data_IF_667787508563
#
_entry.id   IF_667787508563
#
_cell.length_a   1.000
_cell.length_b   1.000
_cell.length_c   1.000
_cell.angle_alpha   90.00
_cell.angle_beta   90.00
_cell.angle_gamma   90.00
#
_symmetry.space_group_name_H-M   'P 1'
#
loop_
_entity.id
_entity.type
_entity.pdbx_description
1 polymer ?
#
# COMPACT_ATOMS: atom_id res chain seq x y z
N UNK A 1 -12.68 0.02 -0.67
CA UNK A 1 -12.54 -0.25 0.41
C UNK A 1 -13.02 -1.51 0.72
N UNK A 2 -14.64 -1.96 0.55
CA UNK A 2 -15.19 -3.45 0.49
C UNK A 2 -14.70 -4.23 -0.44
N UNK A 3 -14.81 -3.92 -1.32
CA UNK A 3 -14.34 -4.60 -2.42
C UNK A 3 -12.82 -4.93 -2.80
N UNK A 4 -11.58 -4.02 -2.14
CA UNK A 4 -10.63 -4.53 -2.21
C UNK A 4 -10.22 -5.36 -1.09
N UNK A 5 -10.85 -5.15 0.10
CA UNK A 5 -10.58 -6.44 1.09
C UNK A 5 -11.44 -7.63 0.77
N UNK A 6 -12.63 -7.83 0.22
CA UNK A 6 -13.04 -8.65 -0.24
C UNK A 6 -11.89 -9.49 -1.50
N UNK A 7 -11.81 -9.02 -2.57
CA UNK A 7 -10.56 -9.38 -3.13
C UNK A 7 -9.23 -9.88 -2.81
N UNK A 8 -8.24 -9.31 -1.64
CA UNK A 8 -7.58 -9.70 -1.17
C UNK A 8 -7.94 -10.82 0.02
N UNK A 9 -9.02 -11.16 0.68
CA UNK A 9 -8.91 -12.69 1.64
C UNK A 9 -10.09 -13.74 -0.01
N UNK A 10 -9.91 -13.87 -0.75
CA UNK A 10 -10.79 -14.43 -1.61
C UNK A 10 -10.26 -15.62 -1.82
N UNK A 11 -10.36 -16.43 -1.85
CA UNK A 11 -9.71 -18.16 -2.39
C UNK A 11 -9.40 -17.76 -3.89
N UNK A 12 -8.66 -18.27 -4.65
CA UNK A 12 -8.52 -18.23 -6.50
C UNK A 12 -9.32 -19.17 -6.60
N UNK A 13 -9.84 -20.38 -6.10
CA UNK A 13 -10.45 -21.27 -6.82
C UNK A 13 -12.01 -21.40 -6.58
N UNK A 14 -12.64 -20.70 -5.63
CA UNK A 14 -13.72 -20.39 -4.85
C UNK A 14 -14.84 -19.60 -5.36
N UNK A 15 -16.16 -20.87 -6.08
CA UNK A 15 -17.23 -20.06 -6.33
C UNK A 15 -17.69 -19.28 -5.19
N UNK A 16 -18.08 -18.31 -5.19
CA UNK A 16 -19.12 -17.24 -4.78
C UNK A 16 -19.16 -17.21 -3.09
N UNK A 17 -19.39 -18.40 -2.69
CA UNK A 17 -20.20 -18.81 -1.61
C UNK A 17 -19.63 -18.33 0.06
N UNK A 18 -18.79 -17.39 0.15
CA UNK A 18 -18.26 -17.06 0.99
C UNK A 18 -18.53 -15.63 1.92
N UNK A 19 -19.43 -15.69 2.51
CA UNK A 19 -20.41 -14.58 3.15
C UNK A 19 -19.23 -13.32 3.77
N UNK A 20 -19.82 -12.34 2.61
CA UNK A 20 -18.94 -11.51 2.71
C UNK A 20 -18.47 -10.79 4.19
N UNK A 21 -16.84 -10.79 4.50
CA UNK A 21 -16.26 -10.21 5.66
C UNK A 21 -16.73 -9.27 5.66
N UNK A 22 -17.48 -8.64 7.07
CA UNK A 22 -17.38 -7.25 6.84
C UNK A 22 -16.85 -6.10 7.41
N UNK A 23 -16.53 -5.10 6.93
CA UNK A 23 -15.69 -4.54 6.70
C UNK A 23 -15.71 -3.65 7.95
N UNK A 24 -15.56 -4.03 9.29
CA UNK A 24 -16.07 -3.15 10.30
C UNK A 24 -14.43 -2.27 10.73
N UNK A 25 -13.92 -0.96 11.00
CA UNK A 25 -13.33 -0.49 11.70
C UNK A 25 -12.07 -1.41 12.63
N UNK A 26 -13.33 -1.50 13.59
CA UNK A 26 -12.04 -3.38 14.44
C UNK A 26 -11.88 -4.25 13.50
N UNK A 27 -11.96 -4.59 12.40
CA UNK A 27 -11.33 -5.07 11.54
C UNK A 27 -10.13 -5.12 10.84
N UNK A 28 -10.34 -3.76 10.36
CA UNK A 28 -9.08 -3.35 9.80
C UNK A 28 -8.07 -2.88 10.94
N UNK A 29 -8.06 -2.28 12.00
CA UNK A 29 -7.50 -2.03 13.35
C UNK A 29 -6.89 -3.59 13.82
N UNK A 30 -7.59 -4.64 14.01
CA UNK A 30 -7.02 -5.79 14.40
C UNK A 30 -6.24 -6.53 13.48
N UNK A 31 -6.53 -6.16 11.87
CA UNK A 31 -5.60 -6.76 11.04
C UNK A 31 -3.92 -5.69 10.65
N UNK A 32 -4.20 -4.55 11.28
CA UNK A 32 -3.11 -3.82 10.84
C UNK A 32 -2.43 -3.57 12.36
N UNK A 33 -2.79 -4.36 13.36
CA UNK A 33 -1.82 -3.97 14.44
C UNK A 33 -0.19 -3.85 14.79
N UNK A 34 -0.08 -4.95 14.05
CA UNK A 34 1.61 -5.01 14.23
C UNK A 34 2.48 -3.91 13.32
N UNK A 35 1.65 -3.45 12.39
CA UNK A 35 2.10 -2.74 11.67
C UNK A 35 1.95 -1.01 12.14
N UNK A 36 1.22 -0.94 12.59
CA UNK A 36 1.27 0.00 14.10
C UNK A 36 2.16 0.28 15.45
N UNK A 37 1.96 -0.84 15.46
CA UNK A 37 3.06 -1.38 16.64
C UNK A 37 4.65 -0.87 16.28
N UNK A 38 4.86 -1.88 15.10
CA UNK A 38 6.45 -1.34 14.53
C UNK A 38 6.25 0.13 13.63
N UNK A 39 5.62 0.51 13.25
CA UNK A 39 5.59 1.73 12.98
C UNK A 39 5.73 3.12 14.59
N UNK A 40 5.03 2.77 15.53
CA UNK A 40 5.17 3.42 16.62
C UNK A 40 6.78 3.63 17.08
N UNK A 41 7.28 2.13 17.26
CA UNK A 41 8.57 1.98 17.32
C UNK A 41 9.55 2.77 16.75
N UNK A 42 9.62 2.69 15.46
CA UNK A 42 10.18 3.34 14.56
C UNK A 42 10.38 4.78 14.67
N UNK A 43 8.95 5.64 14.89
CA UNK A 43 8.53 6.60 15.13
C UNK A 43 9.42 7.30 16.84
N UNK A 44 9.24 6.52 17.71
CA UNK A 44 10.03 6.96 18.84
C UNK A 44 11.33 7.05 18.48
N UNK A 45 12.37 5.51 18.25
CA UNK A 45 13.28 5.43 18.08
C UNK A 45 14.13 6.18 17.40
N UNK A 46 13.49 6.61 16.19
CA UNK A 46 14.47 6.61 14.56
C UNK A 46 14.38 8.28 14.79
N UNK A 47 15.50 8.99 15.74
CA UNK A 47 15.68 10.83 15.91
C UNK A 47 15.47 11.49 14.59
N UNK A 48 16.17 10.92 13.97
CA UNK A 48 15.94 11.72 12.57
C UNK A 48 15.29 11.70 11.34
N UNK A 49 14.50 10.89 11.71
CA UNK A 49 13.34 10.63 10.72
C UNK A 49 12.91 11.89 9.87
N UNK A 50 12.91 12.28 9.00
CA UNK A 50 12.61 13.24 8.10
C UNK A 50 12.89 14.27 8.66
N UNK A 51 13.82 15.04 9.14
CA UNK A 51 14.56 15.46 9.74
C UNK A 51 15.35 16.33 8.69
N UNK A 52 15.91 15.39 8.01
CA UNK A 52 16.96 16.16 6.52
C UNK A 52 15.97 16.07 5.49
N UNK A 53 15.45 16.91 5.09
CA UNK A 53 15.15 17.54 3.80
C UNK A 53 15.55 16.45 2.83
N UNK A 54 16.75 16.31 2.36
CA UNK A 54 17.38 15.09 1.78
C UNK A 54 16.73 13.68 1.87
N UNK A 55 16.44 13.15 2.96
CA UNK A 55 16.15 11.83 3.35
C UNK A 55 14.41 12.03 2.73
N UNK A 56 13.66 13.15 2.66
CA UNK A 56 12.57 13.66 2.55
C UNK A 56 12.35 13.53 0.90
N UNK A 57 13.22 14.46 0.26
CA UNK A 57 13.38 13.99 -1.22
C UNK A 57 13.63 13.25 -1.69
N UNK A 58 14.33 12.12 -1.27
CA UNK A 58 14.67 10.89 -1.54
C UNK A 58 13.41 9.88 -1.98
N UNK A 59 12.76 10.37 -0.80
CA UNK A 59 12.01 8.86 -0.41
C UNK A 59 10.56 9.79 -1.81
N UNK A 60 10.39 11.10 -2.19
CA UNK A 60 9.50 11.84 -2.83
C UNK A 60 10.22 10.97 -4.41
N UNK A 61 11.22 11.16 -4.53
CA UNK A 61 11.93 10.23 -5.65
C UNK A 61 11.38 9.16 -6.38
N UNK A 62 12.07 7.96 -5.01
CA UNK A 62 11.58 6.95 -4.98
C UNK A 62 10.27 6.29 -5.45
N UNK A 63 8.59 7.40 -4.82
CA UNK A 63 7.65 7.32 -4.83
C UNK A 63 7.37 7.44 -6.09
N UNK A 64 7.96 8.67 -6.42
CA UNK A 64 7.75 8.92 -7.92
C UNK A 64 8.00 7.82 -8.90
N UNK A 65 9.37 7.56 -8.97
CA UNK A 65 9.97 6.09 -9.94
C UNK A 65 8.89 4.96 -9.64
N UNK A 66 8.44 4.66 -8.48
CA UNK A 66 7.48 3.72 -8.14
C UNK A 66 6.18 4.03 -9.32
N UNK A 67 5.56 4.78 -9.24
CA UNK A 67 4.45 5.65 -9.82
C UNK A 67 4.54 5.46 -10.94
N UNK A 68 5.60 5.87 -11.78
CA UNK A 68 6.33 5.43 -13.19
C UNK A 68 6.18 4.35 -13.79
N UNK A 69 6.25 3.72 -12.51
CA UNK A 69 6.72 1.95 -13.12
C UNK A 69 5.39 1.20 -12.91
N UNK A 70 4.70 1.48 -11.86
CA UNK A 70 3.20 1.32 -11.68
C UNK A 70 1.99 1.63 -12.77
N UNK A 71 2.10 3.02 -13.64
CA UNK A 71 0.90 3.60 -14.40
C UNK A 71 0.94 2.60 -15.72
N UNK A 72 2.48 2.47 -16.32
CA UNK A 72 2.84 1.35 -17.55
C UNK A 72 2.19 0.20 -17.66
N UNK A 73 2.37 -0.65 -16.18
CA UNK A 73 1.82 -1.33 -16.15
C UNK A 73 0.71 -1.88 -15.41
N UNK A 74 -0.24 -1.01 -15.16
CA UNK A 74 -1.74 -1.07 -15.21
C UNK A 74 -2.13 -0.92 -16.70
N UNK A 75 -1.74 -0.11 -17.61
CA UNK A 75 -1.84 0.50 -19.23
C UNK A 75 -2.15 -1.21 -19.71
N UNK A 76 -0.73 -1.47 -19.83
CA UNK A 76 -0.90 -2.70 -20.64
C UNK A 76 -1.26 -4.26 -19.78
N UNK A 77 -1.65 -4.12 -19.28
CA UNK A 77 -2.86 -5.23 -18.57
C UNK A 77 -4.03 -5.18 -18.91
N UNK A 78 -4.63 -3.53 -18.93
CA UNK A 78 -5.91 -3.39 -19.06
C UNK A 78 -5.97 -2.77 -20.77
N UNK A 79 -4.96 -3.05 -21.70
CA UNK A 79 -4.82 -3.28 -22.93
C UNK A 79 -4.94 -4.76 -23.20
N UNK A 80 -4.18 -5.71 -22.48
CA UNK A 80 -4.22 -6.47 -23.04
C UNK A 80 -5.57 -7.54 -22.86
N UNK A 81 -6.16 -6.54 -21.77
CA UNK A 81 -7.70 -7.19 -20.71
C UNK A 81 -8.50 -7.10 -21.86
N UNK A 82 -8.40 -5.87 -22.50
CA UNK A 82 -9.60 -5.29 -23.64
C UNK A 82 -9.20 -5.91 -24.60
N UNK A 83 -8.23 -6.23 -25.52
CA UNK A 83 -7.74 -7.30 -26.64
C UNK A 83 -8.21 -8.70 -26.19
N UNK A 84 -8.52 -9.29 -25.27
CA UNK A 84 -8.41 -10.60 -25.13
C UNK A 84 -10.05 -10.61 -25.33
N UNK A 85 -11.04 -9.64 -24.24
CA UNK A 85 -12.73 -9.46 -24.31
C UNK A 85 -13.11 -9.63 -25.74
N UNK A 86 -12.35 -9.14 -26.72
CA UNK A 86 -12.46 -8.72 -28.38
C UNK A 86 -12.65 -10.10 -29.13
N UNK A 87 -11.55 -11.12 -28.73
CA UNK A 87 -11.23 -12.43 -29.28
C UNK A 87 -12.03 -13.29 -28.83
N UNK A 88 -12.22 -13.41 -27.58
CA UNK A 88 -12.87 -14.69 -26.62
C UNK A 88 -15.01 -14.56 -26.80
N UNK A 89 -14.77 -13.97 -28.15
CA UNK A 89 -16.32 -14.16 -28.39
C UNK A 89 -16.91 -15.37 -29.34
N UNK A 90 -15.96 -16.09 -29.56
CA UNK A 90 -15.46 -17.03 -30.25
C UNK A 90 -15.47 -18.56 -29.80
N UNK A 91 -14.00 -18.92 -28.69
CA UNK A 91 -13.91 -20.31 -28.35
C UNK A 91 -14.16 -20.44 -27.26
N UNK A 92 -15.09 -20.39 -26.18
CA UNK A 92 -16.01 -20.29 -24.97
C UNK A 92 -15.50 -21.58 -24.54
N UNK A 93 -15.26 -22.82 -25.04
CA UNK A 93 -15.90 -24.08 -24.86
C UNK A 93 -14.61 -25.19 -24.02
N UNK A 94 -13.52 -24.69 -24.45
CA UNK A 94 -12.37 -25.53 -23.79
C UNK A 94 -11.97 -25.63 -22.66
N UNK A 95 -11.36 -24.25 -22.50
CA UNK A 95 -11.00 -23.96 -21.36
C UNK A 95 -11.37 -22.76 -20.06
N UNK A 96 -12.59 -23.58 -19.61
CA UNK A 96 -12.97 -22.50 -18.71
C UNK A 96 -12.60 -21.83 -17.41
N UNK A 97 -11.66 -22.85 -16.55
CA UNK A 97 -11.23 -22.78 -15.58
C UNK A 97 -9.94 -22.01 -15.35
N UNK A 98 -9.30 -21.83 -16.75
CA UNK A 98 -7.97 -21.46 -17.17
C UNK A 98 -8.24 -19.59 -17.17
N UNK A 99 -9.18 -19.52 -17.91
CA UNK A 99 -10.25 -18.01 -18.00
C UNK A 99 -10.62 -17.56 -16.97
N UNK A 100 -11.04 -18.46 -15.63
CA UNK A 100 -11.95 -17.70 -14.78
C UNK A 100 -10.14 -17.43 -13.99
N UNK A 101 -9.59 -18.31 -13.67
CA UNK A 101 -8.41 -18.34 -13.12
C UNK A 101 -7.56 -17.10 -13.40
N UNK A 102 -7.48 -17.19 -14.88
CA UNK A 102 -6.62 -15.53 -15.25
C UNK A 102 -7.01 -14.44 -14.93
N UNK A 103 -9.00 -14.09 -14.64
CA UNK A 103 -9.69 -13.38 -14.41
C UNK A 103 -9.58 -12.55 -13.24
N UNK A 104 -9.61 -13.57 -12.39
CA UNK A 104 -9.54 -13.41 -10.87
C UNK A 104 -7.79 -13.00 -10.30
N UNK A 105 -6.59 -13.36 -10.91
CA UNK A 105 -5.96 -12.81 -11.13
C UNK A 105 -5.78 -11.68 -11.01
N UNK A 106 -5.68 -11.66 -12.41
CA UNK A 106 -5.59 -10.41 -13.21
C UNK A 106 -6.35 -8.93 -12.40
N UNK A 107 -8.08 -9.56 -12.01
CA UNK A 107 -8.64 -8.46 -11.24
C UNK A 107 -8.00 -8.07 -9.61
N UNK A 108 -7.25 -8.98 -8.93
CA UNK A 108 -6.50 -8.96 -7.75
C UNK A 108 -5.14 -8.14 -8.15
N UNK A 109 -4.48 -8.32 -8.94
CA UNK A 109 -3.31 -7.58 -9.39
C UNK A 109 -3.98 -6.11 -9.61
N UNK A 110 -4.70 -6.06 -10.63
CA UNK A 110 -5.40 -4.80 -11.31
C UNK A 110 -5.30 -4.08 -9.68
N UNK A 111 -6.45 -4.42 -8.70
CA UNK A 111 -7.06 -3.97 -7.24
C UNK A 111 -5.47 -3.60 -6.73
N UNK A 112 -4.76 -4.55 -6.66
CA UNK A 112 -3.48 -4.63 -5.56
C UNK A 112 -2.38 -3.04 -6.26
N UNK A 113 -2.41 -3.07 -7.68
CA UNK A 113 -1.79 -2.47 -8.24
C UNK A 113 -1.95 -0.44 -7.92
N UNK A 114 -3.64 -0.63 -7.94
CA UNK A 114 -4.18 0.58 -7.81
C UNK A 114 -4.42 0.86 -6.50
N UNK A 115 -3.96 0.13 -5.72
CA UNK A 115 -4.05 0.54 -3.98
C UNK A 115 -2.09 0.69 -3.84
N UNK A 116 -1.56 -0.12 -4.61
CA UNK A 116 -0.53 0.70 -4.44
C UNK A 116 0.34 2.05 -4.99
N UNK A 117 -0.34 2.44 -6.15
CA UNK A 117 -0.40 3.93 -7.03
C UNK A 117 -1.09 4.61 -5.47
N UNK A 118 -1.88 4.58 -4.92
CA UNK A 118 -2.62 5.40 -4.42
C UNK A 118 -2.12 5.58 -2.92
N UNK A 119 -1.61 4.43 -2.45
CA UNK A 119 -0.28 4.88 -1.15
C UNK A 119 0.99 5.41 -1.90
N UNK A 120 1.29 5.25 -2.97
CA UNK A 120 2.72 5.97 -3.61
C UNK A 120 2.14 7.45 -3.59
N UNK A 121 1.25 7.78 -4.17
CA UNK A 121 0.70 9.45 -4.39
C UNK A 121 0.25 10.09 -2.83
N UNK A 122 0.03 9.13 -2.09
CA UNK A 122 -0.62 9.79 -0.87
C UNK A 122 0.77 10.25 0.07
N UNK A 123 1.64 9.06 0.29
CA UNK A 123 3.23 9.14 0.78
C UNK A 123 3.58 10.46 0.33
N UNK A 124 3.94 10.91 -1.06
CA UNK A 124 4.43 11.75 -1.61
C UNK A 124 3.75 12.82 -0.93
N UNK A 125 2.18 13.07 -1.14
CA UNK A 125 1.87 14.36 -0.31
C UNK A 125 2.12 14.59 1.22
N UNK A 126 1.97 13.77 1.83
CA UNK A 126 2.65 13.79 3.20
C UNK A 126 3.97 13.90 3.26
N UNK A 127 4.45 13.70 2.37
CA UNK A 127 6.33 14.04 3.14
C UNK A 127 6.30 15.38 2.17
N UNK A 128 6.01 15.94 1.14
CA UNK A 128 5.52 17.32 0.31
C UNK A 128 5.30 18.59 1.41
N UNK A 129 4.41 17.79 2.93
CA UNK A 129 3.85 19.07 3.66
C UNK A 129 5.09 18.73 4.63
N UNK A 130 5.86 17.72 4.85
CA UNK A 130 7.39 17.90 5.82
C UNK A 130 8.21 18.72 5.25
N UNK A 131 8.64 18.56 3.84
CA UNK A 131 9.63 19.38 3.16
C UNK A 131 8.77 20.78 3.03
N UNK A 132 7.42 21.26 3.16
CA UNK A 132 6.76 22.36 2.68
C UNK A 132 7.24 23.52 4.34
N UNK A 133 6.56 22.68 5.38
CA UNK A 133 6.53 23.11 6.82
C UNK A 133 8.33 22.23 7.37
N UNK A 134 8.78 22.40 6.81
CA UNK A 134 10.30 21.65 7.52
C UNK A 134 10.27 22.51 9.33
N UNK A 135 10.68 23.38 9.40
CA UNK A 135 10.72 23.89 10.38
C UNK A 135 9.71 23.60 11.70
N UNK A 136 8.41 23.24 11.30
CA UNK A 136 7.44 22.61 12.45
C UNK A 136 7.80 21.02 12.95
N UNK A 137 8.73 20.46 11.76
CA UNK A 137 8.64 19.17 11.81
C UNK A 137 10.09 18.60 12.33
N UNK A 138 11.21 19.67 12.08
CA UNK A 138 12.62 19.55 13.02
C UNK A 138 12.29 19.47 14.31
N UNK A 139 11.44 19.66 15.10
CA UNK A 139 11.51 19.52 16.28
C UNK A 139 11.86 18.11 16.85
N UNK A 140 12.88 18.18 18.18
CA UNK A 140 12.98 17.03 19.10
C UNK A 140 12.34 17.00 20.33
N UNK A 141 11.79 15.98 20.02
CA UNK A 141 11.04 15.57 21.68
C UNK A 141 11.88 15.23 22.66
N UNK A 142 12.97 14.31 22.63
CA UNK A 142 14.25 14.17 23.81
C UNK A 142 14.84 15.71 23.76
N UNK A 143 14.67 16.73 23.22
CA UNK A 143 15.46 17.89 24.16
C UNK A 143 14.12 18.60 25.14
N UNK A 144 13.11 18.57 25.33
CA UNK A 144 11.99 18.73 26.31
C UNK A 144 11.96 18.66 27.37
N UNK A 145 11.90 19.06 28.59
CA UNK A 145 12.23 18.55 29.63
C UNK A 145 10.97 18.99 30.42
N UNK A 146 9.45 18.18 31.25
CA UNK A 146 8.70 18.35 32.13
C UNK A 146 9.00 19.20 32.63
N UNK A 147 8.57 20.64 32.77
CA UNK A 147 8.94 21.35 34.08
C UNK A 147 7.45 21.87 34.66
N UNK A 148 6.62 22.56 34.10
CA UNK A 148 5.67 23.28 34.59
C UNK A 148 4.19 23.20 33.53
N UNK A 149 2.63 22.69 33.73
CA UNK A 149 1.96 22.85 33.25
C UNK A 149 1.99 24.65 32.81
N UNK A 150 1.82 24.76 31.92
CA UNK A 150 1.46 25.91 30.94
C UNK A 150 0.91 26.25 29.97
N UNK A 151 -0.05 27.09 29.75
CA UNK A 151 -0.50 27.05 28.11
C UNK A 151 0.28 26.84 27.04
N UNK A 152 1.30 27.10 27.67
CA UNK A 152 3.15 27.05 26.25
C UNK A 152 3.44 25.92 26.57
N UNK A 153 3.43 24.98 27.88
CA UNK A 153 3.86 23.42 27.39
C UNK A 153 2.85 22.96 27.27
N UNK A 154 1.05 23.00 27.14
CA UNK A 154 0.40 22.39 26.56
C UNK A 154 0.21 22.17 24.90
N UNK A 155 0.43 23.32 24.54
CA UNK A 155 0.94 23.81 22.87
C UNK A 155 2.33 22.67 22.19
N UNK A 156 3.26 22.91 22.93
CA UNK A 156 4.57 22.12 22.92
C UNK A 156 4.21 21.20 22.45
N UNK A 157 3.05 19.99 23.79
CA UNK A 157 2.66 18.79 23.67
C UNK A 157 1.78 18.65 22.35
N UNK A 158 1.36 19.07 22.28
CA UNK A 158 0.05 19.40 20.97
C UNK A 158 0.71 19.30 19.91
N UNK A 159 1.51 20.22 20.00
CA UNK A 159 3.15 20.08 18.63
C UNK A 159 3.27 18.67 18.39
N UNK A 160 3.84 18.08 19.35
CA UNK A 160 4.77 17.24 19.48
C UNK A 160 4.17 16.30 19.29
N UNK A 161 2.92 15.69 20.12
CA UNK A 161 1.97 14.36 19.44
C UNK A 161 1.29 14.60 17.79
N UNK A 162 1.28 15.50 17.52
CA UNK A 162 0.63 15.95 16.11
C UNK A 162 2.04 15.51 15.25
N UNK A 163 3.42 15.72 15.22
CA UNK A 163 4.06 15.03 14.11
C UNK A 163 4.67 13.70 14.56
N UNK A 164 4.51 13.09 16.14
CA UNK A 164 4.40 11.76 16.43
C UNK A 164 3.41 10.73 15.26
N UNK A 165 2.54 11.27 15.68
CA UNK A 165 1.01 10.77 14.76
C UNK A 165 0.95 11.02 13.32
N UNK A 166 1.74 12.15 12.89
CA UNK A 166 1.72 12.58 11.27
C UNK A 166 3.44 11.42 10.57
N UNK A 167 3.78 11.13 11.61
CA UNK A 167 5.32 10.21 11.40
C UNK A 167 4.48 8.59 11.56
N UNK A 168 3.80 8.01 12.18
CA UNK A 168 3.80 6.95 12.71
C UNK A 168 2.61 6.47 11.22
N UNK A 169 1.91 8.02 11.09
CA UNK A 169 1.13 6.99 9.14
C UNK A 169 1.80 7.09 8.15
N UNK A 170 3.16 8.07 7.99
CA UNK A 170 3.76 7.42 7.17
C UNK A 170 4.57 6.54 6.89
N UNK A 171 4.80 5.77 8.22
CA UNK A 171 5.56 4.62 8.59
C UNK A 171 5.02 3.56 8.26
N UNK A 172 3.41 3.78 8.72
CA UNK A 172 2.60 2.85 8.41
C UNK A 172 1.90 2.43 6.95
N UNK A 173 2.28 3.21 6.04
CA UNK A 173 2.02 3.52 4.64
C UNK A 173 3.05 2.85 3.44
N UNK A 174 4.02 3.17 4.74
CA UNK A 174 5.61 2.59 3.92
C UNK A 174 5.58 1.03 3.70
N UNK A 175 5.38 0.45 5.24
CA UNK A 175 5.12 -0.83 5.68
C UNK A 175 4.17 -1.44 4.63
N UNK A 176 2.80 -0.87 4.71
CA UNK A 176 1.98 -1.70 4.08
C UNK A 176 2.43 -1.71 2.17
N UNK A 177 2.97 -0.68 1.66
CA UNK A 177 3.39 -0.46 0.50
C UNK A 177 4.17 -1.78 0.09
N UNK A 178 5.51 -1.56 0.82
CA UNK A 178 5.94 -3.09 0.88
C UNK A 178 5.84 -4.88 0.65
N UNK A 179 4.58 -4.76 1.65
CA UNK A 179 3.71 -5.83 1.94
C UNK A 179 2.95 -5.97 0.35
N UNK A 180 2.28 -5.21 -0.25
CA UNK A 180 1.96 -4.81 -1.49
C UNK A 180 3.17 -5.10 -2.61
N UNK A 181 4.00 -4.68 -2.29
CA UNK A 181 4.99 -5.16 -3.70
C UNK A 181 5.44 -6.55 -3.13
N UNK A 182 5.80 -7.24 -2.36
CA UNK A 182 5.68 -8.56 -1.61
C UNK A 182 4.80 -9.37 -2.44
N UNK A 183 3.80 -9.11 -2.09
CA UNK A 183 2.69 -9.72 -2.70
C UNK A 183 2.56 -10.06 -4.36
N UNK A 184 2.63 -8.49 -5.10
CA UNK A 184 3.01 -8.64 -6.48
C UNK A 184 3.77 -9.77 -6.87
N UNK A 185 5.12 -9.32 -6.24
CA UNK A 185 6.01 -10.43 -6.71
C UNK A 185 5.77 -11.82 -6.67
N UNK A 186 5.28 -12.27 -5.52
CA UNK A 186 5.20 -13.90 -5.01
C UNK A 186 3.89 -14.03 -5.84
N UNK A 187 2.55 -13.31 -5.75
CA UNK A 187 2.17 -13.55 -7.53
C UNK A 187 2.31 -14.10 -8.43
N UNK A 188 2.96 -12.94 -9.36
CA UNK A 188 3.77 -12.95 -10.38
C UNK A 188 4.48 -14.13 -10.32
N UNK A 189 5.49 -14.94 -9.69
CA UNK A 189 6.15 -15.92 -9.51
C UNK A 189 5.17 -17.05 -9.35
N UNK A 190 4.10 -17.21 -8.45
CA UNK A 190 3.40 -18.26 -8.90
C UNK A 190 2.68 -18.37 -10.46
N UNK A 191 1.88 -17.22 -10.93
CA UNK A 191 1.63 -17.18 -12.26
C UNK A 191 2.72 -18.11 -13.21
N UNK A 192 4.36 -17.37 -13.01
CA UNK A 192 4.98 -17.42 -13.98
C UNK A 192 5.96 -19.10 -14.04
N UNK A 193 5.38 -19.83 -12.78
CA UNK A 193 5.35 -21.19 -12.40
C UNK A 193 4.71 -21.87 -13.24
N UNK A 194 3.23 -21.40 -13.17
CA UNK A 194 2.02 -21.92 -13.59
C UNK A 194 1.97 -21.80 -15.10
N UNK A 195 3.13 -21.00 -15.85
CA UNK A 195 3.10 -21.01 -17.16
C UNK A 195 4.11 -22.14 -17.56
N UNK A 196 5.82 -22.04 -16.79
CA UNK A 196 7.07 -22.73 -17.01
C UNK A 196 6.45 -24.54 -16.79
N UNK A 197 5.52 -24.55 -15.82
CA UNK A 197 5.17 -25.85 -15.70
C UNK A 197 4.22 -26.59 -16.60
N UNK A 198 3.67 -25.94 -17.67
CA UNK A 198 2.91 -26.21 -18.68
C UNK A 198 1.54 -26.22 -18.30
N UNK A 199 1.18 -26.03 -17.33
CA UNK A 199 -0.69 -25.90 -17.28
C UNK A 199 -1.05 -24.99 -17.53
N UNK A 200 -0.29 -23.97 -18.79
CA UNK A 200 -1.40 -22.73 -19.69
C UNK A 200 -0.49 -22.84 -20.69
N UNK A 201 -0.89 -22.92 -21.47
CA UNK A 201 -0.40 -22.85 -23.22
C UNK A 201 -0.65 -20.89 -23.53
N UNK A 202 0.27 -20.70 -23.92
CA UNK A 202 0.28 -19.03 -24.28
C UNK A 202 -0.56 -19.10 -25.59
#
# INVERSE_FOLDING_TARGET
MKESFKWRNRNLLEKENNNPLELTFKNIFKSNIYYIIFAIIISLFVKNLFKDEKISTFLITLFSILICFIVPALTLIFDKFLGKNIENKENRISNKDEFIRTKNFSRKFIFILLESLLICFTLIVLLLLIVMFNDFFIIDIMKYRFVTISKYSILIGVKNFFIITFKIIIITLVIRLFVFIFYLLGALGEYMKGVLDGKTKL
#
